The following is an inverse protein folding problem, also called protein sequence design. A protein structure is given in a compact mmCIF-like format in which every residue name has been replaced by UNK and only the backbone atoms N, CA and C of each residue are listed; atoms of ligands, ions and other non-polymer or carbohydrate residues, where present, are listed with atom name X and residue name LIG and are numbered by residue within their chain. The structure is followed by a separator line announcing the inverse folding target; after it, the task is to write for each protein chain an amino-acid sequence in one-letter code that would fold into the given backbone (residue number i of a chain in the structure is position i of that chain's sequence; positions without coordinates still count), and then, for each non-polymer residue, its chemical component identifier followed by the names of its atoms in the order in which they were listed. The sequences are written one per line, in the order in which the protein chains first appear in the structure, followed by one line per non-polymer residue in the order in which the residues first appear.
data_IF_786181255623
#
_entry.id   IF_786181255623
#
_cell.length_a   1.000
_cell.length_b   1.000
_cell.length_c   1.000
_cell.angle_alpha   90.00
_cell.angle_beta   90.00
_cell.angle_gamma   90.00
#
_symmetry.space_group_name_H-M   'P 1'
#
loop_
_entity.id
_entity.type
_entity.pdbx_description
1 polymer ?
#
# COMPACT_ATOMS: atom_id res chain seq x y z
N UNK A 1 52.59 14.63 39.59
CA UNK A 1 50.86 15.68 40.29
C UNK A 1 50.14 15.43 38.92
N UNK A 2 49.59 14.08 38.50
CA UNK A 2 48.43 13.60 38.96
C UNK A 2 47.18 14.51 38.40
N UNK A 3 47.19 13.44 37.23
CA UNK A 3 45.64 13.47 36.39
C UNK A 3 44.28 13.63 37.36
N UNK A 4 43.61 14.53 37.58
CA UNK A 4 42.45 14.32 38.11
C UNK A 4 41.17 14.42 36.78
N UNK A 5 40.42 13.18 36.75
CA UNK A 5 39.48 13.23 36.35
C UNK A 5 38.33 13.80 37.08
N UNK A 6 37.65 14.37 36.13
CA UNK A 6 36.26 15.02 36.82
C UNK A 6 35.24 13.64 35.59
N UNK A 7 35.24 12.97 36.68
CA UNK A 7 33.95 11.64 36.18
C UNK A 7 32.73 12.44 36.48
N UNK A 8 32.00 13.34 35.88
CA UNK A 8 30.49 13.30 36.17
C UNK A 8 29.56 12.17 35.94
N UNK A 9 29.82 11.29 37.02
CA UNK A 9 28.73 10.23 37.17
C UNK A 9 27.03 11.16 36.91
N UNK A 10 26.63 11.53 35.73
CA UNK A 10 25.08 11.19 35.38
C UNK A 10 24.39 9.69 35.61
N UNK A 11 23.91 9.08 36.59
CA UNK A 11 23.28 8.40 36.88
C UNK A 11 22.52 7.91 35.88
N UNK A 12 21.77 7.27 34.63
CA UNK A 12 20.51 7.13 34.18
C UNK A 12 19.98 8.07 33.28
N UNK A 13 20.26 8.11 32.45
CA UNK A 13 19.59 8.42 31.38
C UNK A 13 18.84 7.31 30.90
N UNK A 14 17.41 6.98 31.73
CA UNK A 14 16.31 5.99 30.46
C UNK A 14 15.85 7.11 29.66
N UNK A 15 16.97 5.79 28.05
CA UNK A 15 16.70 6.79 27.22
C UNK A 15 15.17 6.13 26.48
N UNK A 16 14.06 7.07 26.45
CA UNK A 16 13.05 7.00 26.51
C UNK A 16 12.79 7.59 24.51
N UNK A 17 13.56 6.47 23.69
CA UNK A 17 13.60 6.80 22.18
C UNK A 17 11.75 6.47 22.15
N UNK A 18 11.12 7.50 21.66
CA UNK A 18 9.90 7.06 20.76
C UNK A 18 10.39 6.37 19.56
N UNK A 19 9.62 5.69 19.05
CA UNK A 19 9.25 4.78 17.67
C UNK A 19 8.44 5.68 17.07
N UNK A 20 8.54 6.46 16.36
CA UNK A 20 7.42 6.98 15.10
C UNK A 20 7.67 5.89 14.30
N UNK A 21 6.15 5.80 13.84
CA UNK A 21 5.94 4.97 12.57
C UNK A 21 6.75 5.08 11.56
N UNK A 22 7.92 4.27 10.61
CA UNK A 22 8.45 4.58 9.65
C UNK A 22 7.88 4.96 8.76
N UNK A 23 8.37 6.16 8.00
CA UNK A 23 7.97 6.25 6.33
C UNK A 23 7.50 5.03 5.43
N UNK A 24 5.83 5.18 5.42
CA UNK A 24 5.40 3.96 4.62
C UNK A 24 4.75 4.06 3.20
N UNK A 25 5.42 4.12 2.30
CA UNK A 25 4.79 4.16 1.09
C UNK A 25 3.96 2.97 0.82
N UNK A 26 2.93 3.82 0.61
CA UNK A 26 1.89 2.39 0.41
C UNK A 26 1.29 2.22 -0.99
N UNK A 27 1.42 1.01 -1.74
CA UNK A 27 0.69 1.15 -2.95
C UNK A 27 -1.18 0.27 -3.03
N UNK A 28 -2.11 0.76 -3.35
CA UNK A 28 -3.68 0.36 -3.18
C UNK A 28 -4.18 -0.08 -4.39
N UNK A 29 -4.63 -0.84 -4.76
CA UNK A 29 -5.27 -0.95 -6.51
C UNK A 29 -6.42 -0.38 -6.22
N UNK A 30 -7.11 0.84 -7.24
CA UNK A 30 -8.59 1.67 -7.43
C UNK A 30 -9.32 0.23 -7.30
N UNK A 31 -10.24 0.32 -6.63
CA UNK A 31 -11.36 0.32 -5.60
C UNK A 31 -11.43 -0.49 -4.77
N UNK A 32 -9.98 -1.23 -4.34
CA UNK A 32 -9.93 -2.13 -3.05
C UNK A 32 -9.63 -1.24 -1.77
N UNK A 33 -9.53 -2.28 -0.67
CA UNK A 33 -9.53 -1.36 0.59
C UNK A 33 -7.96 -1.78 1.02
N UNK A 34 -7.28 -0.44 1.44
CA UNK A 34 -6.19 -0.75 2.18
C UNK A 34 -5.89 -0.56 2.98
N UNK A 35 -4.67 -1.39 3.98
CA UNK A 35 -4.87 -0.76 5.34
C UNK A 35 -3.11 -0.30 5.76
N UNK A 36 -2.90 0.74 6.67
CA UNK A 36 -2.28 0.91 6.48
C UNK A 36 -2.04 0.91 8.14
N UNK A 37 -1.07 -0.28 8.61
CA UNK A 37 -1.03 -1.05 9.84
C UNK A 37 0.49 0.26 10.67
N UNK A 38 0.18 0.57 11.63
CA UNK A 38 1.07 1.68 12.69
C UNK A 38 1.45 0.76 13.50
N UNK A 39 2.31 0.81 14.32
CA UNK A 39 2.55 0.11 15.98
C UNK A 39 3.44 1.25 16.29
N UNK A 40 2.91 2.00 17.87
CA UNK A 40 3.36 3.19 18.69
C UNK A 40 3.55 2.22 19.78
N UNK A 41 5.15 2.24 20.29
CA UNK A 41 5.15 2.30 21.35
C UNK A 41 4.72 3.23 22.63
N UNK A 42 4.52 3.48 23.31
CA UNK A 42 4.02 4.85 24.20
C UNK A 42 4.29 4.20 25.69
N UNK A 43 5.42 4.67 26.30
CA UNK A 43 5.18 4.25 27.79
C UNK A 43 3.91 4.66 28.65
N UNK A 44 3.90 3.91 29.23
CA UNK A 44 2.49 3.04 29.97
C UNK A 44 1.60 4.38 30.80
N UNK A 45 2.47 4.93 31.05
CA UNK A 45 2.42 6.35 32.14
C UNK A 45 1.77 7.57 31.46
N UNK A 46 1.90 7.62 29.80
CA UNK A 46 1.28 8.59 29.45
C UNK A 46 -0.29 8.54 28.81
N UNK A 47 -1.36 9.14 28.81
CA UNK A 47 -2.60 8.90 28.54
C UNK A 47 -2.76 9.73 27.15
N UNK A 48 -2.97 8.33 26.13
CA UNK A 48 -3.61 8.98 24.76
C UNK A 48 -4.94 9.64 24.79
N UNK A 49 -5.10 10.52 24.35
CA UNK A 49 -6.16 11.34 24.91
C UNK A 49 -7.01 11.50 23.04
N UNK A 50 -6.19 11.29 22.00
CA UNK A 50 -6.27 11.06 20.21
C UNK A 50 -5.38 10.43 19.60
N UNK A 51 -5.52 10.20 18.63
CA UNK A 51 -5.02 10.10 17.29
C UNK A 51 -5.86 9.74 16.42
N UNK A 52 -5.33 10.61 15.44
CA UNK A 52 -6.36 10.90 14.02
C UNK A 52 -5.08 11.27 12.83
N UNK A 53 -5.59 10.32 11.68
CA UNK A 53 -4.98 10.61 10.64
C UNK A 53 -5.86 12.57 9.77
N UNK A 54 -4.50 12.63 8.49
CA UNK A 54 -5.68 13.85 8.27
C UNK A 54 -4.80 14.28 6.95
N UNK A 55 -5.51 14.72 6.01
CA UNK A 55 -3.90 15.71 4.93
C UNK A 55 -3.41 16.57 5.21
N UNK A 56 -2.35 16.89 4.39
CA UNK A 56 -1.34 17.90 4.42
C UNK A 56 -2.03 19.34 4.53
N UNK A 57 -1.97 20.24 5.94
CA UNK A 57 -2.64 21.57 5.86
C UNK A 57 -1.18 22.51 5.54
N UNK A 58 -1.68 23.77 5.67
CA UNK A 58 -0.62 24.31 4.95
C UNK A 58 -0.37 25.26 6.57
N UNK A 59 1.01 25.47 6.90
CA UNK A 59 1.49 25.93 8.20
C UNK A 59 0.61 26.59 9.25
N UNK A 60 0.39 26.02 10.25
CA UNK A 60 -0.64 26.74 11.39
C UNK A 60 -1.87 26.51 11.40
N UNK A 61 -2.45 25.62 10.43
CA UNK A 61 -4.02 25.20 10.26
C UNK A 61 -3.88 23.75 11.01
N UNK A 62 -5.12 23.51 11.96
CA UNK A 62 -5.16 22.30 12.82
C UNK A 62 -5.54 21.04 11.54
N UNK A 63 -4.82 20.15 11.84
CA UNK A 63 -5.12 18.69 10.88
C UNK A 63 -6.94 18.32 11.31
N UNK A 64 -7.58 18.33 10.22
CA UNK A 64 -8.64 17.98 10.55
C UNK A 64 -8.21 16.02 10.46
N UNK A 65 -9.62 15.77 10.84
CA UNK A 65 -9.68 14.07 11.07
C UNK A 65 -10.25 13.83 9.89
N UNK A 66 -9.14 13.14 9.15
CA UNK A 66 -9.94 12.33 7.90
C UNK A 66 -11.02 11.77 7.82
N UNK A 67 -11.74 11.01 9.09
CA UNK A 67 -13.15 10.62 8.58
C UNK A 67 -13.94 11.27 8.43
N UNK A 68 -13.56 12.58 8.40
CA UNK A 68 -14.90 13.77 8.41
C UNK A 68 -14.83 14.42 7.06
N UNK A 69 -13.48 14.30 6.39
CA UNK A 69 -13.55 14.57 5.17
C UNK A 69 -14.07 14.47 4.22
N UNK A 70 -14.72 15.49 3.43
CA UNK A 70 -16.25 14.98 2.75
C UNK A 70 -15.66 13.88 2.05
N UNK A 71 -14.29 13.78 1.13
CA UNK A 71 -13.87 12.80 0.34
C UNK A 71 -13.56 11.25 0.39
N UNK A 72 -13.49 11.55 2.17
CA UNK A 72 -13.14 9.99 2.58
C UNK A 72 -14.36 9.50 3.68
N UNK A 73 -15.23 10.54 3.98
CA UNK A 73 -16.45 10.09 5.10
C UNK A 73 -16.99 8.63 4.75
N UNK A 74 -17.32 8.01 5.02
CA UNK A 74 -17.61 6.66 5.27
C UNK A 74 -16.73 5.39 4.63
N UNK A 75 -15.53 5.73 4.63
CA UNK A 75 -14.50 5.33 3.52
C UNK A 75 -13.29 4.59 4.55
N UNK A 76 -13.28 5.67 5.67
CA UNK A 76 -12.16 5.61 6.54
C UNK A 76 -12.47 4.96 7.90
N UNK A 77 -12.13 4.06 8.57
CA UNK A 77 -12.07 3.64 9.87
C UNK A 77 -10.30 3.09 10.01
N UNK A 78 -10.90 3.41 11.64
CA UNK A 78 -9.06 3.20 12.78
C UNK A 78 -9.17 2.10 13.52
N UNK A 79 -8.70 1.42 12.56
CA UNK A 79 -7.75 0.27 13.42
C UNK A 79 -7.36 0.13 14.82
N UNK A 80 -7.47 -0.52 15.72
CA UNK A 80 -6.72 -0.79 17.12
C UNK A 80 -7.81 -0.36 18.59
N UNK A 81 -7.53 -0.19 19.66
CA UNK A 81 -7.65 0.18 21.02
C UNK A 81 -7.49 1.39 20.61
N UNK A 82 -8.55 1.91 21.82
CA UNK A 82 -8.05 3.72 22.66
C UNK A 82 -7.28 3.89 22.68
N UNK A 83 -6.15 3.10 22.69
CA UNK A 83 -4.47 3.65 22.92
C UNK A 83 -3.28 3.23 21.72
N UNK A 84 -4.17 2.82 20.70
CA UNK A 84 -3.38 2.30 19.53
C UNK A 84 -3.73 2.62 18.32
N UNK A 85 -4.35 3.73 18.30
CA UNK A 85 -5.56 3.84 17.04
C UNK A 85 -4.43 4.68 15.52
N UNK A 86 -3.36 4.10 15.60
CA UNK A 86 -2.52 4.69 14.77
C UNK A 86 -2.74 3.79 13.14
N UNK A 87 -3.33 2.30 13.29
CA UNK A 87 -3.60 1.63 11.98
C UNK A 87 -4.86 2.60 11.31
N UNK A 88 -5.02 2.35 10.07
CA UNK A 88 -5.94 3.02 9.42
C UNK A 88 -6.44 1.83 7.93
N UNK A 89 -7.69 2.15 8.19
CA UNK A 89 -8.96 1.33 6.69
C UNK A 89 -9.09 2.00 6.20
N UNK A 90 -8.67 2.51 4.63
CA UNK A 90 -9.24 3.17 4.17
C UNK A 90 -9.97 2.33 2.70
N UNK A 91 -11.20 1.92 2.14
CA UNK A 91 -12.11 1.46 1.69
C UNK A 91 -12.58 2.32 0.21
N UNK A 92 -12.93 1.34 -1.01
CA UNK A 92 -12.96 2.13 -2.14
C UNK A 92 -12.46 3.55 -2.09
N UNK A 93 -10.78 2.77 -2.21
CA UNK A 93 -9.48 3.56 -2.89
C UNK A 93 -9.91 3.93 -4.01
N UNK A 94 -9.77 5.22 -4.40
CA UNK A 94 -9.86 6.04 -5.59
C UNK A 94 -9.06 7.05 -6.23
N UNK A 95 -8.25 6.99 -7.26
CA UNK A 95 -7.09 7.77 -7.64
C UNK A 95 -7.12 9.18 -7.01
N UNK A 96 -7.84 9.89 -6.88
CA UNK A 96 -8.17 10.97 -5.82
C UNK A 96 -7.44 10.68 -4.54
N UNK A 97 -7.19 10.12 -4.16
CA UNK A 97 -6.51 9.44 -2.63
C UNK A 97 -5.53 9.50 -2.47
N UNK A 98 -4.73 9.83 -3.76
CA UNK A 98 -3.19 9.28 -4.07
C UNK A 98 -2.74 10.68 -3.43
N UNK A 99 -2.28 10.77 -2.14
CA UNK A 99 -1.77 11.77 -1.17
C UNK A 99 -0.76 11.50 -0.23
N UNK A 100 0.19 12.20 -0.04
CA UNK A 100 0.87 12.80 1.60
C UNK A 100 -0.26 12.63 2.73
N UNK A 101 0.05 11.73 3.62
CA UNK A 101 -0.98 11.73 5.09
C UNK A 101 -0.21 11.99 5.87
N UNK A 102 -0.48 12.97 6.85
CA UNK A 102 -0.28 13.20 8.23
C UNK A 102 -0.87 12.37 9.77
N UNK A 103 -0.27 12.16 10.31
CA UNK A 103 -0.88 11.87 11.68
C UNK A 103 -0.48 12.55 13.10
N UNK A 104 -1.58 12.51 13.55
CA UNK A 104 -1.97 13.58 14.86
C UNK A 104 -2.07 12.74 16.07
N UNK A 105 -1.17 13.09 17.08
CA UNK A 105 -1.40 12.31 18.36
C UNK A 105 -1.84 13.36 19.39
N UNK A 106 -2.19 13.47 20.60
CA UNK A 106 -2.48 14.67 21.47
C UNK A 106 -2.29 12.95 22.79
N UNK A 107 -1.61 13.45 23.44
CA UNK A 107 -0.51 12.74 24.97
C UNK A 107 -0.71 14.05 25.99
N UNK A 108 -1.57 13.40 26.91
CA UNK A 108 -1.55 14.69 28.53
C UNK A 108 -1.41 16.41 27.99
N UNK A 109 -2.69 16.30 26.42
CA UNK A 109 -3.27 17.96 26.14
C UNK A 109 -1.92 18.62 25.23
N UNK A 110 -0.74 17.39 25.00
CA UNK A 110 -0.09 18.02 24.35
C UNK A 110 0.05 17.45 22.79
N UNK A 111 -0.31 18.33 21.53
CA UNK A 111 -0.25 17.80 20.31
C UNK A 111 0.76 17.84 19.38
N UNK A 112 1.39 16.26 18.81
CA UNK A 112 2.07 16.04 18.69
C UNK A 112 1.81 15.68 16.85
N UNK A 113 2.26 16.26 15.60
CA UNK A 113 2.45 15.69 14.56
C UNK A 113 3.34 15.57 13.89
N UNK A 114 3.26 14.35 12.56
CA UNK A 114 4.17 13.90 12.14
C UNK A 114 3.88 13.65 10.42
N UNK A 115 4.46 14.55 10.00
CA UNK A 115 4.38 14.42 7.90
C UNK A 115 5.50 14.02 7.51
N UNK A 116 5.25 13.52 6.61
CA UNK A 116 4.77 11.97 6.30
C UNK A 116 4.60 11.36 7.34
N UNK A 117 3.16 10.97 7.61
CA UNK A 117 3.11 9.76 7.95
C UNK A 117 2.94 8.24 7.12
N UNK A 118 2.38 8.45 6.05
CA UNK A 118 2.38 7.34 5.12
C UNK A 118 1.96 8.12 3.67
N UNK A 119 2.67 7.76 2.60
CA UNK A 119 1.82 8.43 1.18
C UNK A 119 1.39 7.05 0.60
N UNK A 120 0.46 7.16 0.19
CA UNK A 120 -0.41 6.46 -0.96
C UNK A 120 -0.31 6.86 -1.93
N UNK A 121 0.12 5.62 -3.13
CA UNK A 121 -0.22 5.71 -4.68
C UNK A 121 -0.87 5.08 -4.86
N UNK A 122 -2.06 4.87 -5.56
CA UNK A 122 -3.06 4.54 -6.51
C UNK A 122 -3.05 4.00 -7.90
N UNK A 123 -2.89 2.39 -8.02
CA UNK A 123 -2.61 2.14 -9.19
C UNK A 123 -4.17 0.67 -9.92
N UNK A 124 -3.97 1.00 -11.09
CA UNK A 124 -4.81 0.03 -11.85
C UNK A 124 -4.02 -0.90 -12.14
N UNK A 125 -4.39 -1.96 -13.05
CA UNK A 125 -3.99 -3.26 -13.61
C UNK A 125 -3.91 -2.96 -14.85
N UNK A 126 -2.93 -3.61 -15.50
CA UNK A 126 -2.37 -3.83 -17.71
C UNK A 126 -1.82 -4.73 -17.53
N UNK A 127 -2.49 -5.53 -18.64
CA UNK A 127 -1.55 -6.68 -19.53
C UNK A 127 -0.51 -6.49 -20.50
N UNK A 128 0.65 -6.54 -20.37
CA UNK A 128 1.66 -6.06 -21.29
C UNK A 128 1.60 -7.28 -21.70
N UNK A 129 1.66 -7.50 -23.23
CA UNK A 129 2.25 -8.40 -23.97
C UNK A 129 3.06 -7.58 -24.89
N UNK A 130 4.29 -9.03 -24.85
CA UNK A 130 5.57 -8.39 -25.98
C UNK A 130 5.41 -8.12 -27.23
N UNK A 131 5.84 -7.09 -28.09
CA UNK A 131 5.68 -6.50 -28.77
C UNK A 131 6.14 -7.83 -30.34
N UNK A 132 6.56 -8.72 -30.15
CA UNK A 132 6.94 -9.89 -30.44
C UNK A 132 6.47 -11.49 -30.04
N UNK A 133 5.41 -12.44 -31.23
CA UNK A 133 4.92 -13.26 -30.09
C UNK A 133 5.62 -14.23 -31.49
N UNK A 134 6.12 -15.08 -30.97
CA UNK A 134 6.25 -16.44 -32.48
C UNK A 134 6.20 -17.74 -31.99
N UNK A 135 5.63 -18.40 -32.43
CA UNK A 135 5.22 -19.97 -32.47
C UNK A 135 6.32 -20.85 -32.23
N UNK A 136 5.90 -21.54 -31.28
CA UNK A 136 7.39 -22.33 -30.55
C UNK A 136 7.96 -21.63 -29.42
N UNK A 137 7.84 -20.66 -29.26
CA UNK A 137 8.85 -19.94 -28.08
C UNK A 137 7.86 -19.19 -27.06
N UNK A 138 8.77 -18.70 -25.93
CA UNK A 138 8.28 -18.64 -24.76
C UNK A 138 7.91 -16.97 -24.80
N UNK A 139 6.87 -17.11 -24.34
CA UNK A 139 5.80 -15.53 -24.39
C UNK A 139 5.76 -15.39 -23.02
N UNK A 140 6.34 -14.70 -22.48
CA UNK A 140 5.49 -13.73 -21.03
C UNK A 140 4.72 -13.21 -21.31
N UNK A 141 3.43 -12.73 -20.72
CA UNK A 141 2.88 -11.47 -20.64
C UNK A 141 3.04 -11.18 -18.95
N UNK A 142 3.00 -9.81 -18.56
CA UNK A 142 2.91 -9.22 -17.42
C UNK A 142 1.48 -8.34 -17.29
N UNK A 143 1.20 -8.67 -15.77
CA UNK A 143 0.26 -8.03 -15.09
C UNK A 143 1.19 -6.95 -14.42
N UNK A 144 0.80 -6.09 -15.18
CA UNK A 144 1.43 -4.04 -14.42
C UNK A 144 0.83 -3.43 -13.55
N UNK A 145 1.36 -2.86 -12.65
CA UNK A 145 0.77 -1.56 -11.81
C UNK A 145 2.14 -0.53 -11.53
N UNK A 146 1.56 0.66 -11.94
CA UNK A 146 2.40 1.41 -11.19
C UNK A 146 3.07 1.46 -9.77
N UNK A 147 2.69 0.87 -8.77
CA UNK A 147 3.12 0.95 -7.83
C UNK A 147 3.55 -0.48 -7.41
N UNK A 148 4.33 -1.54 -6.86
CA UNK A 148 4.15 -2.16 -5.61
C UNK A 148 3.42 -2.68 -4.80
N UNK A 149 2.44 -3.30 -4.98
CA UNK A 149 1.31 -3.91 -4.53
C UNK A 149 1.87 -5.20 -3.29
N UNK A 150 2.11 -5.00 -1.94
CA UNK A 150 3.00 -5.85 -1.55
C UNK A 150 2.02 -6.85 -1.12
N UNK A 151 2.82 -7.95 -1.09
CA UNK A 151 1.97 -9.38 -0.79
C UNK A 151 0.99 -9.66 -1.67
N UNK A 152 0.81 -8.81 -2.80
CA UNK A 152 -0.42 -9.33 -4.00
C UNK A 152 0.20 -10.67 -4.98
N UNK A 153 -0.98 -11.38 -4.94
CA UNK A 153 -1.42 -12.53 -5.61
C UNK A 153 -1.96 -12.32 -6.84
N UNK A 154 -1.77 -12.94 -8.17
CA UNK A 154 -2.51 -12.46 -9.55
C UNK A 154 -3.21 -13.61 -9.73
N UNK A 155 -4.74 -13.62 -10.45
CA UNK A 155 -5.33 -14.28 -11.07
C UNK A 155 -5.25 -13.99 -12.66
N UNK A 156 -5.02 -14.90 -13.33
CA UNK A 156 -4.88 -15.11 -15.06
C UNK A 156 -6.25 -15.07 -15.48
N UNK A 157 -7.02 -14.57 -16.61
CA UNK A 157 -8.18 -15.01 -17.57
C UNK A 157 -7.88 -15.23 -18.64
N UNK A 158 -8.68 -15.69 -19.26
CA UNK A 158 -8.65 -16.22 -21.15
C UNK A 158 -9.65 -15.95 -21.48
N UNK A 159 -10.04 -15.06 -22.02
CA UNK A 159 -11.83 -14.91 -22.67
C UNK A 159 -12.94 -14.91 -21.54
N UNK A 160 -12.29 -14.33 -20.80
CA UNK A 160 -12.90 -13.98 -19.41
C UNK A 160 -13.21 -15.60 -18.33
N UNK A 161 -12.70 -16.47 -18.55
CA UNK A 161 -12.90 -17.61 -17.48
C UNK A 161 -11.20 -17.73 -17.45
N UNK A 162 -11.17 -18.23 -16.46
CA UNK A 162 -10.23 -18.18 -15.04
C UNK A 162 -9.17 -19.38 -16.13
N UNK A 163 -8.04 -18.82 -16.40
CA UNK A 163 -6.68 -19.45 -16.85
C UNK A 163 -6.27 -20.60 -15.76
N UNK A 164 -6.33 -21.83 -15.88
CA UNK A 164 -6.02 -23.22 -15.38
C UNK A 164 -4.55 -24.06 -16.04
N UNK A 165 -3.73 -24.53 -15.32
CA UNK A 165 -2.92 -25.41 -16.01
C UNK A 165 -1.71 -24.94 -17.38
N UNK A 166 -1.41 -23.50 -16.58
CA UNK A 166 -0.29 -22.39 -16.91
C UNK A 166 0.51 -22.05 -15.95
N UNK A 167 1.79 -22.00 -16.08
CA UNK A 167 2.59 -21.60 -15.37
C UNK A 167 2.39 -19.86 -14.69
N UNK A 168 2.83 -19.65 -13.87
CA UNK A 168 2.51 -18.07 -13.23
C UNK A 168 3.31 -17.98 -12.50
N UNK A 169 3.70 -16.75 -12.20
CA UNK A 169 5.41 -16.39 -11.46
C UNK A 169 5.00 -15.40 -11.15
N UNK A 170 4.54 -14.89 -9.58
CA UNK A 170 4.24 -13.35 -9.50
C UNK A 170 3.01 -12.59 -9.90
N UNK A 171 3.29 -11.89 -11.15
CA UNK A 171 2.60 -11.41 -11.70
C UNK A 171 2.64 -11.60 -13.19
N UNK A 172 3.32 -12.83 -13.75
CA UNK A 172 3.81 -13.49 -15.00
C UNK A 172 3.18 -14.12 -15.69
N UNK A 173 2.79 -14.68 -16.50
CA UNK A 173 1.93 -15.70 -16.93
C UNK A 173 2.77 -16.38 -18.28
N UNK A 174 3.31 -17.40 -18.01
CA UNK A 174 4.12 -17.75 -19.27
C UNK A 174 3.28 -18.92 -19.63
N UNK A 175 3.38 -18.48 -21.44
CA UNK A 175 2.91 -19.71 -22.88
C UNK A 175 3.99 -20.49 -22.99
N UNK A 176 4.41 -21.40 -22.67
CA UNK A 176 5.44 -22.23 -23.16
C UNK A 176 5.04 -23.29 -24.09
N UNK A 177 5.10 -23.88 -25.05
CA UNK A 177 5.37 -23.39 -25.96
C UNK A 177 4.32 -22.01 -26.52
N UNK A 178 4.55 -21.10 -26.47
CA UNK A 178 3.33 -20.43 -27.68
C UNK A 178 3.03 -21.11 -29.23
N UNK A 179 1.99 -21.07 -28.92
CA UNK A 179 0.90 -21.98 -29.93
C UNK A 179 -0.36 -20.76 -30.56
N UNK A 180 -0.91 -21.26 -31.49
CA UNK A 180 -2.14 -20.68 -31.76
C UNK A 180 -3.40 -20.56 -31.32
N UNK A 181 -3.17 -21.79 -30.08
CA UNK A 181 -4.29 -22.11 -29.16
C UNK A 181 -4.41 -21.09 -28.18
N UNK A 182 -3.05 -20.58 -27.97
CA UNK A 182 -3.60 -19.26 -26.87
C UNK A 182 -3.78 -18.08 -27.52
N UNK A 183 -4.08 -17.74 -28.74
CA UNK A 183 -4.71 -17.10 -29.27
C UNK A 183 -6.04 -16.31 -28.44
N UNK A 184 -6.58 -14.94 -27.75
CA UNK A 184 -7.35 -14.82 -27.08
C UNK A 184 -7.43 -13.43 -26.33
N UNK A 185 -7.94 -13.10 -25.74
CA UNK A 185 -8.17 -12.27 -24.28
C UNK A 185 -7.88 -12.15 -23.33
N UNK A 186 -6.78 -11.89 -23.10
CA UNK A 186 -6.33 -12.06 -21.57
C UNK A 186 -6.46 -10.70 -20.63
N UNK A 187 -6.55 -10.98 -19.54
CA UNK A 187 -6.70 -9.65 -18.56
C UNK A 187 -6.46 -10.51 -16.96
N UNK A 188 -5.61 -9.71 -16.19
CA UNK A 188 -4.95 -10.22 -14.84
C UNK A 188 -6.21 -9.63 -14.03
N UNK A 189 -6.33 -10.09 -12.51
CA UNK A 189 -6.94 -9.13 -11.16
C UNK A 189 -5.84 -9.87 -10.06
N UNK A 190 -6.31 -8.85 -8.61
CA UNK A 190 -5.30 -9.18 -7.77
C UNK A 190 -6.48 -10.22 -7.18
N UNK A 191 -5.70 -11.70 -6.38
CA UNK A 191 -6.42 -12.39 -5.86
C UNK A 191 -7.56 -11.96 -4.37
N UNK A 192 -8.53 -11.68 -4.21
CA UNK A 192 -9.30 -11.37 -3.11
C UNK A 192 -10.07 -9.86 -3.63
N UNK A 193 -9.92 -9.36 -4.98
CA UNK A 193 -10.05 -8.25 -5.58
C UNK A 193 -10.58 -8.77 -6.63
N UNK A 194 -10.71 -9.61 -7.18
CA UNK A 194 -11.36 -10.28 -8.34
C UNK A 194 -12.44 -9.74 -9.48
N UNK A 195 -12.90 -8.61 -8.73
CA UNK A 195 -13.86 -7.95 -9.38
C UNK A 195 -13.36 -6.88 -9.99
N UNK A 196 -11.94 -6.56 -9.66
CA UNK A 196 -11.31 -5.59 -10.55
C UNK A 196 -10.25 -5.94 -11.32
N UNK A 197 -10.76 -6.97 -12.42
CA UNK A 197 -10.06 -7.03 -13.35
C UNK A 197 -9.13 -6.20 -14.11
N UNK A 198 -8.44 -6.19 -14.60
CA UNK A 198 -7.42 -5.03 -15.95
C UNK A 198 -7.91 -5.17 -17.28
N UNK A 199 -8.18 -4.32 -17.77
CA UNK A 199 -8.79 -4.38 -18.96
C UNK A 199 -7.95 -5.36 -19.88
N UNK A 200 -9.46 -6.19 -20.59
CA UNK A 200 -8.61 -7.67 -21.82
C UNK A 200 -8.03 -6.99 -22.95
N UNK A 201 -6.57 -7.70 -23.02
CA UNK A 201 -5.47 -7.84 -23.61
C UNK A 201 -5.64 -8.48 -24.91
N UNK A 202 -6.07 -8.39 -26.33
CA UNK A 202 -6.12 -9.24 -27.62
C UNK A 202 -4.58 -9.79 -27.51
N UNK A 203 -4.54 -10.99 -27.96
CA UNK A 203 -3.34 -11.44 -28.65
C UNK A 203 -4.24 -12.40 -29.62
N UNK A 204 -3.31 -11.43 -30.76
CA UNK A 204 -3.80 -12.46 -32.38
C UNK A 204 -2.95 -13.39 -32.44
N UNK A 205 -3.56 -14.67 -33.30
CA UNK A 205 -2.70 -15.48 -34.22
C UNK A 205 -1.49 -14.85 -34.93
N UNK A 206 -0.44 -14.62 -34.49
CA UNK A 206 0.44 -14.19 -35.66
C UNK A 206 1.79 -15.53 -35.99
N UNK A 207 0.92 -16.52 -36.54
CA UNK A 207 1.43 -17.81 -37.11
C UNK A 207 2.62 -16.86 -38.75
N UNK A 208 3.95 -16.72 -38.34
CA UNK A 208 4.62 -16.42 -39.36
C UNK A 208 5.77 -17.58 -39.62
#
# INVERSE_FOLDING_TARGET
SLITSFLCHVSGALQNSWNVPILQKVCALEGSTVTVNGTSKYPTVFKVVKALWGLPQNKGKKLNDLRNEPGYSGRVEYLGDEVSYISLRLSDVQKSDENMYCFKLIIDDSPYQYCPGFTLNVTDLQVIVPAELREGELAVLTCETNCFLSGATYVWYKNGHILTGKITKYNNLYLEPFSSEDAGRFSCAVKGYEHLPSPAQYISERCK
#
